data_IF_155428358214
#
_entry.id   IF_155428358214
#
_cell.length_a   1.000
_cell.length_b   1.000
_cell.length_c   1.000
_cell.angle_alpha   90.00
_cell.angle_beta   90.00
_cell.angle_gamma   90.00
#
_symmetry.space_group_name_H-M   'P 1'
#
loop_
_entity.id
_entity.type
_entity.pdbx_description
1 polymer ?
#
# COMPACT_ATOMS: atom_id res chain seq x y z
N UNK A 1 -5.33 -12.16 -16.25
CA UNK A 1 -4.57 -13.07 -15.09
C UNK A 1 -4.49 -13.83 -16.03
N UNK A 2 -3.62 -15.00 -15.95
CA UNK A 2 -3.45 -16.56 -16.29
C UNK A 2 -3.66 -18.00 -15.29
N UNK A 3 -4.46 -18.96 -15.66
CA UNK A 3 -4.28 -19.81 -14.61
C UNK A 3 -3.70 -21.21 -15.53
N UNK A 4 -2.58 -21.51 -15.13
CA UNK A 4 -1.94 -22.72 -15.24
C UNK A 4 -2.47 -23.96 -14.86
N UNK A 5 -2.98 -25.13 -15.83
CA UNK A 5 -3.51 -26.00 -15.09
C UNK A 5 -2.15 -27.21 -15.30
N UNK A 6 -2.55 -28.17 -14.05
CA UNK A 6 -1.74 -29.21 -14.35
C UNK A 6 -1.79 -30.36 -15.30
N UNK A 7 -0.50 -31.06 -15.65
CA UNK A 7 -1.02 -31.74 -16.97
C UNK A 7 -1.83 -32.95 -16.82
N UNK A 8 -2.65 -33.24 -15.81
CA UNK A 8 -3.30 -34.82 -15.12
C UNK A 8 -4.57 -33.70 -14.95
N UNK A 9 -5.15 -32.34 -15.44
CA UNK A 9 -5.79 -32.14 -15.15
C UNK A 9 -7.29 -32.60 -16.60
N UNK A 10 -8.13 -32.77 -16.10
CA UNK A 10 -9.61 -33.44 -17.04
C UNK A 10 -9.96 -32.21 -17.13
N UNK A 11 -10.41 -32.49 -18.67
CA UNK A 11 -11.97 -31.09 -19.51
C UNK A 11 -12.56 -30.81 -18.31
N UNK A 12 -13.59 -31.76 -17.18
CA UNK A 12 -14.16 -31.21 -16.00
C UNK A 12 -13.59 -30.18 -15.32
N UNK A 13 -12.40 -30.81 -14.89
CA UNK A 13 -11.37 -29.64 -13.75
C UNK A 13 -11.45 -27.97 -14.74
N UNK A 14 -11.21 -27.87 -15.32
CA UNK A 14 -10.82 -26.81 -16.73
C UNK A 14 -12.46 -26.76 -16.97
N UNK A 15 -13.24 -26.76 -17.27
CA UNK A 15 -14.42 -26.05 -16.80
C UNK A 15 -15.49 -26.25 -15.66
N UNK A 16 -14.72 -26.61 -14.51
CA UNK A 16 -15.28 -26.36 -13.40
C UNK A 16 -14.43 -24.70 -12.72
N UNK A 17 -12.97 -24.65 -13.32
CA UNK A 17 -12.01 -23.56 -12.83
C UNK A 17 -12.47 -22.55 -13.55
N UNK A 18 -13.12 -22.71 -15.21
CA UNK A 18 -13.37 -21.57 -15.83
C UNK A 18 -15.00 -21.00 -15.62
N UNK A 19 -15.66 -22.12 -15.15
CA UNK A 19 -17.03 -21.42 -14.42
C UNK A 19 -16.86 -20.57 -13.37
N UNK A 20 -15.98 -21.56 -12.47
CA UNK A 20 -16.03 -20.25 -11.24
C UNK A 20 -15.49 -18.85 -11.54
N UNK A 21 -14.46 -18.68 -12.08
CA UNK A 21 -14.34 -16.96 -12.86
C UNK A 21 -15.11 -16.51 -13.88
N UNK A 22 -15.99 -17.28 -14.73
CA UNK A 22 -17.22 -16.37 -14.90
C UNK A 22 -18.02 -15.85 -14.23
N UNK A 23 -18.62 -16.44 -13.15
CA UNK A 23 -19.78 -16.60 -12.09
C UNK A 23 -19.38 -15.31 -11.36
N UNK A 24 -18.07 -14.62 -11.11
CA UNK A 24 -17.75 -13.29 -11.05
C UNK A 24 -17.66 -11.92 -12.12
N UNK A 25 -18.17 -12.70 -13.00
CA UNK A 25 -18.60 -11.43 -14.38
C UNK A 25 -17.27 -11.20 -14.82
N UNK A 26 -16.56 -12.20 -15.27
CA UNK A 26 -15.47 -11.96 -15.79
C UNK A 26 -15.46 -12.96 -17.54
N UNK A 27 -14.59 -12.62 -18.15
CA UNK A 27 -14.73 -13.56 -19.11
C UNK A 27 -13.19 -14.40 -19.35
N UNK A 28 -13.43 -15.40 -19.53
CA UNK A 28 -12.45 -16.99 -20.08
C UNK A 28 -12.07 -17.59 -21.29
N UNK A 29 -10.90 -17.50 -20.95
CA UNK A 29 -10.61 -17.97 -22.68
C UNK A 29 -9.39 -19.16 -22.58
N UNK A 30 -9.91 -20.21 -22.89
CA UNK A 30 -9.32 -21.78 -22.49
C UNK A 30 -8.43 -22.09 -23.93
N UNK A 31 -7.35 -21.67 -23.45
CA UNK A 31 -5.91 -22.65 -24.34
C UNK A 31 -5.71 -23.92 -24.23
N UNK A 32 -5.69 -24.60 -24.79
CA UNK A 32 -5.61 -26.08 -24.57
C UNK A 32 -4.24 -26.76 -25.36
N UNK A 33 -3.09 -26.57 -24.20
CA UNK A 33 -1.72 -27.12 -25.20
C UNK A 33 -1.62 -28.46 -25.18
N UNK A 34 -0.53 -28.67 -26.07
CA UNK A 34 0.29 -30.13 -25.97
C UNK A 34 0.67 -31.00 -24.77
N UNK A 35 0.61 -30.05 -23.61
CA UNK A 35 0.84 -30.79 -22.62
C UNK A 35 0.39 -30.56 -21.07
N UNK A 36 -0.33 -29.21 -21.10
CA UNK A 36 -1.19 -28.07 -20.32
C UNK A 36 -2.17 -27.47 -20.84
N UNK A 37 -3.37 -27.08 -20.20
CA UNK A 37 -3.95 -26.39 -20.21
C UNK A 37 -3.97 -24.75 -19.70
N UNK A 38 -4.58 -23.99 -20.36
CA UNK A 38 -3.79 -22.40 -19.74
C UNK A 38 -5.15 -21.51 -20.55
N UNK A 39 -6.00 -21.16 -18.76
CA UNK A 39 -7.04 -20.35 -19.19
C UNK A 39 -6.55 -18.19 -18.61
N UNK A 40 -7.13 -18.55 -19.90
CA UNK A 40 -6.91 -16.64 -19.91
C UNK A 40 -7.93 -15.61 -19.17
N UNK A 41 -7.89 -14.88 -18.16
CA UNK A 41 -9.03 -14.22 -17.49
C UNK A 41 -8.56 -12.84 -18.32
N UNK A 42 -9.95 -12.45 -18.60
CA UNK A 42 -9.93 -11.32 -19.00
C UNK A 42 -11.02 -10.34 -18.30
N UNK A 43 -10.62 -9.05 -18.16
CA UNK A 43 -11.72 -8.32 -17.21
C UNK A 43 -10.87 -7.41 -16.39
N UNK A 44 -11.54 -7.22 -14.82
CA UNK A 44 -11.13 -7.02 -13.81
C UNK A 44 -10.61 -7.45 -13.23
N UNK A 45 -9.48 -7.96 -13.25
CA UNK A 45 -8.68 -9.13 -12.00
C UNK A 45 -8.43 -9.06 -10.87
N UNK A 46 -8.74 -7.87 -10.14
CA UNK A 46 -8.53 -7.70 -8.93
C UNK A 46 -9.61 -7.99 -7.99
N UNK A 47 -10.68 -8.92 -8.91
CA UNK A 47 -12.38 -9.27 -8.29
C UNK A 47 -11.75 -10.68 -7.88
N UNK A 48 -10.71 -11.16 -8.45
CA UNK A 48 -10.42 -12.98 -8.41
C UNK A 48 -9.25 -12.84 -7.49
N UNK A 49 -9.22 -13.53 -6.48
CA UNK A 49 -8.11 -14.07 -5.74
C UNK A 49 -7.12 -15.20 -5.92
N UNK A 50 -6.10 -14.70 -6.28
CA UNK A 50 -5.24 -16.22 -7.09
C UNK A 50 -5.30 -16.97 -6.15
N UNK A 51 -5.34 -16.62 -4.63
CA UNK A 51 -4.57 -18.14 -3.60
C UNK A 51 -6.21 -19.01 -3.52
N UNK A 52 -7.24 -18.02 -3.64
CA UNK A 52 -8.50 -19.14 -3.41
C UNK A 52 -8.99 -19.87 -5.00
N UNK A 53 -8.00 -19.80 -6.09
CA UNK A 53 -8.03 -20.62 -7.45
C UNK A 53 -6.75 -21.59 -7.34
N UNK A 54 -5.80 -20.77 -6.37
CA UNK A 54 -4.43 -22.08 -6.23
C UNK A 54 -4.75 -22.76 -5.85
N UNK A 55 -5.81 -22.90 -4.59
CA UNK A 55 -5.97 -24.36 -3.79
C UNK A 55 -6.75 -25.38 -4.53
N UNK A 56 -7.09 -25.13 -5.69
CA UNK A 56 -8.02 -26.49 -6.20
C UNK A 56 -6.74 -27.49 -6.91
N UNK A 57 -6.52 -28.56 -6.47
CA UNK A 57 -5.59 -29.33 -6.86
C UNK A 57 -5.93 -29.73 -8.33
N UNK A 58 -6.20 -29.25 -8.85
CA UNK A 58 -5.76 -29.77 -10.86
C UNK A 58 -5.21 -27.98 -11.10
N UNK A 59 -5.26 -26.57 -10.11
CA UNK A 59 -4.43 -25.77 -10.76
C UNK A 59 -2.70 -26.00 -10.26
N UNK A 60 -2.06 -25.63 -11.63
CA UNK A 60 -0.60 -25.80 -10.93
C UNK A 60 0.04 -24.58 -10.68
N UNK A 61 -0.39 -23.08 -10.85
CA UNK A 61 0.02 -21.84 -10.62
C UNK A 61 -1.15 -20.71 -11.08
N UNK A 62 -1.15 -20.09 -10.77
CA UNK A 62 -1.64 -18.71 -11.14
C UNK A 62 -0.90 -17.48 -11.17
N UNK A 63 -0.61 -16.68 -12.45
CA UNK A 63 0.07 -15.78 -12.87
C UNK A 63 -0.69 -14.48 -13.42
N UNK A 64 -0.55 -13.05 -12.44
CA UNK A 64 -0.88 -12.13 -13.10
C UNK A 64 -0.27 -11.57 -14.17
N UNK A 65 -0.99 -11.04 -15.25
CA UNK A 65 -0.68 -10.68 -17.30
C UNK A 65 -0.41 -8.90 -16.82
N UNK A 66 -1.54 -8.60 -16.41
CA UNK A 66 -1.44 -6.97 -15.30
C UNK A 66 -0.98 -6.71 -14.35
N UNK A 67 -0.27 -5.96 -13.60
CA UNK A 67 0.12 -5.42 -12.15
C UNK A 67 -0.96 -5.27 -10.99
N UNK A 68 -1.43 -5.91 -9.93
CA UNK A 68 -2.29 -6.02 -9.39
C UNK A 68 -2.91 -4.24 -8.98
N UNK A 69 -1.74 -3.61 -8.76
CA UNK A 69 -1.47 -2.07 -8.01
C UNK A 69 -2.09 -1.04 -9.41
N UNK A 70 -2.98 -1.00 -9.91
CA UNK A 70 -3.69 -0.49 -11.43
C UNK A 70 -3.53 1.05 -11.19
N UNK A 71 -3.85 1.22 -9.75
CA UNK A 71 -4.24 2.66 -9.48
C UNK A 71 -3.17 3.34 -9.01
N UNK A 72 -1.99 2.80 -8.79
CA UNK A 72 -0.96 3.45 -7.98
C UNK A 72 0.19 3.17 -9.08
N UNK A 73 0.05 2.64 -10.33
CA UNK A 73 1.38 2.30 -11.77
C UNK A 73 1.00 3.13 -12.63
N UNK A 74 2.20 3.85 -13.29
CA UNK A 74 2.37 4.59 -14.26
C UNK A 74 1.91 4.61 -15.38
N UNK A 75 1.62 2.97 -15.42
CA UNK A 75 1.51 2.65 -16.91
C UNK A 75 -0.16 3.11 -16.89
N UNK A 76 -1.13 3.24 -16.33
CA UNK A 76 -2.09 3.64 -16.12
C UNK A 76 -2.34 5.18 -15.52
N UNK A 77 -1.12 5.59 -14.88
CA UNK A 77 -1.19 7.01 -14.21
C UNK A 77 0.12 7.36 -14.78
N UNK A 78 0.09 7.89 -15.88
CA UNK A 78 1.89 8.26 -16.29
C UNK A 78 2.50 9.61 -15.77
N UNK A 79 1.59 10.02 -14.99
CA UNK A 79 1.70 11.66 -14.68
C UNK A 79 2.17 11.64 -13.12
N UNK A 80 2.82 12.36 -12.80
CA UNK A 80 3.26 12.38 -11.25
C UNK A 80 2.10 12.98 -10.11
N UNK A 81 2.04 12.10 -9.39
CA UNK A 81 1.50 12.33 -8.22
C UNK A 81 1.84 13.17 -7.48
N UNK A 82 1.27 14.73 -7.15
CA UNK A 82 1.80 15.50 -6.09
C UNK A 82 0.82 15.89 -4.89
N UNK A 83 1.38 15.64 -3.92
CA UNK A 83 0.69 15.83 -2.53
C UNK A 83 0.68 17.05 -2.11
N UNK A 84 -0.09 17.94 -1.57
CA UNK A 84 0.23 19.52 -1.28
C UNK A 84 -0.25 19.29 0.32
N UNK A 85 0.76 19.25 1.16
CA UNK A 85 0.45 19.17 2.43
C UNK A 85 0.93 20.70 3.12
N UNK A 86 -0.66 20.73 3.16
CA UNK A 86 -0.67 22.69 3.48
C UNK A 86 0.29 23.48 2.97
N UNK A 87 0.36 23.72 1.67
CA UNK A 87 1.54 24.25 1.03
C UNK A 87 2.85 23.84 0.61
N UNK A 88 2.96 22.26 0.90
CA UNK A 88 3.96 21.85 1.15
C UNK A 88 3.80 20.42 -0.51
N UNK A 89 4.40 20.71 -1.20
CA UNK A 89 4.66 20.05 -2.24
C UNK A 89 5.53 18.59 -2.45
N UNK A 90 5.11 17.19 -1.91
CA UNK A 90 5.67 16.26 -2.06
C UNK A 90 5.67 15.37 -3.64
N UNK A 91 7.03 14.85 -4.33
CA UNK A 91 6.68 14.41 -5.43
C UNK A 91 6.78 15.37 -6.56
N UNK A 92 7.31 14.98 -8.25
CA UNK A 92 6.89 16.06 -9.04
C UNK A 92 8.12 16.75 -9.47
N UNK A 93 9.09 15.79 -9.05
CA UNK A 93 10.43 16.90 -8.91
C UNK A 93 10.57 17.64 -7.36
N UNK A 94 9.57 17.53 -6.43
CA UNK A 94 9.92 18.62 -5.24
C UNK A 94 10.28 17.77 -4.17
N UNK A 95 11.36 18.51 -3.87
CA UNK A 95 12.05 17.48 -2.64
C UNK A 95 11.48 18.05 -1.29
N UNK A 96 11.05 17.05 -0.69
CA UNK A 96 10.24 17.33 0.77
C UNK A 96 11.42 16.45 1.74
N UNK A 97 11.60 17.51 3.00
CA UNK A 97 12.52 17.14 3.88
C UNK A 97 11.55 16.49 5.33
N UNK A 98 11.40 15.85 5.70
CA UNK A 98 10.40 15.30 6.69
C UNK A 98 11.07 15.05 8.23
N UNK A 99 11.60 15.85 9.32
CA UNK A 99 12.02 15.67 10.24
C UNK A 99 10.94 15.57 11.63
N UNK A 100 11.96 15.41 12.81
CA UNK A 100 11.94 15.26 14.45
C UNK A 100 11.68 14.18 14.93
N UNK A 101 10.81 14.04 16.29
CA UNK A 101 11.68 12.76 16.89
C UNK A 101 11.09 11.50 16.61
N UNK A 102 11.19 9.88 17.31
CA UNK A 102 10.51 9.36 16.89
C UNK A 102 9.89 8.93 17.90
N UNK A 103 9.55 9.63 18.92
CA UNK A 103 8.53 9.57 19.83
C UNK A 103 8.40 11.41 20.75
N UNK A 104 6.97 11.15 20.24
CA UNK A 104 6.34 12.71 21.64
C UNK A 104 6.55 12.50 22.54
N UNK A 105 7.68 13.54 23.75
CA UNK A 105 8.07 12.76 25.06
C UNK A 105 7.43 14.12 25.85
N UNK A 106 7.55 15.49 25.39
CA UNK A 106 7.70 16.54 25.89
C UNK A 106 7.21 17.90 24.92
N UNK A 107 6.20 19.04 25.31
CA UNK A 107 6.25 20.04 24.44
C UNK A 107 7.23 20.79 24.40
N UNK A 108 8.06 21.13 25.14
CA UNK A 108 9.46 21.96 24.75
C UNK A 108 10.23 20.86 24.36
N UNK A 109 10.82 19.62 23.68
CA UNK A 109 11.32 19.05 23.51
C UNK A 109 11.01 18.80 21.89
N UNK A 110 9.53 18.79 21.26
CA UNK A 110 8.91 18.92 20.03
C UNK A 110 9.17 20.04 19.74
N UNK A 111 8.54 21.33 20.57
CA UNK A 111 9.07 22.82 19.92
C UNK A 111 10.68 22.89 19.53
N UNK A 112 11.61 22.32 20.13
CA UNK A 112 12.91 22.91 20.01
C UNK A 112 13.56 22.25 18.82
N UNK A 113 12.76 20.75 18.65
CA UNK A 113 13.32 19.76 17.70
C UNK A 113 12.64 20.65 16.79
N UNK A 114 11.19 21.03 16.75
CA UNK A 114 10.65 21.71 15.34
C UNK A 114 11.30 22.73 14.93
N UNK A 115 11.62 23.61 16.11
CA UNK A 115 12.72 25.02 15.29
C UNK A 115 14.02 24.74 14.49
N UNK A 116 14.64 23.19 15.14
CA UNK A 116 15.70 23.14 14.58
C UNK A 116 15.77 22.54 13.22
N UNK A 117 14.99 21.49 13.08
CA UNK A 117 14.69 21.05 12.21
C UNK A 117 13.77 22.09 10.83
N UNK A 118 13.32 23.31 11.08
CA UNK A 118 12.85 23.90 10.25
C UNK A 118 14.27 24.91 9.94
N UNK A 119 14.79 25.06 10.43
CA UNK A 119 16.08 25.79 10.45
C UNK A 119 17.05 25.39 9.46
N UNK A 120 16.86 24.01 9.52
CA UNK A 120 17.63 22.79 8.92
C UNK A 120 17.55 22.55 7.42
N UNK A 121 16.37 23.26 7.35
CA UNK A 121 15.46 22.91 5.58
C UNK A 121 14.20 22.48 6.12
N UNK A 122 13.90 21.37 7.08
CA UNK A 122 12.78 20.43 7.21
C UNK A 122 11.51 21.31 6.08
N UNK A 123 10.49 20.70 5.78
CA UNK A 123 9.44 21.18 5.72
C UNK A 123 8.05 20.49 6.13
N UNK A 124 8.52 19.89 7.18
CA UNK A 124 7.20 19.17 7.67
C UNK A 124 8.00 18.17 8.88
N UNK A 125 7.12 18.87 9.94
CA UNK A 125 7.80 17.78 11.41
C UNK A 125 6.84 16.41 11.35
N UNK A 126 7.72 15.55 11.86
CA UNK A 126 7.53 14.39 12.84
C UNK A 126 7.09 13.73 13.99
N UNK A 127 6.32 13.25 14.49
CA UNK A 127 6.80 12.51 15.91
C UNK A 127 5.27 11.32 16.03
N UNK A 128 6.00 10.28 16.71
CA UNK A 128 5.32 9.56 16.92
C UNK A 128 4.59 9.79 18.69
N UNK A 129 2.89 10.06 18.51
CA UNK A 129 2.38 10.28 19.64
C UNK A 129 1.69 8.52 19.90
N UNK A 130 1.67 7.97 19.56
CA UNK A 130 1.34 6.39 19.95
C UNK A 130 2.72 5.12 19.63
N UNK A 131 3.13 4.60 19.91
CA UNK A 131 4.06 3.64 20.18
C UNK A 131 3.68 2.31 20.24
N UNK A 132 3.70 1.23 19.62
CA UNK A 132 3.21 -0.01 19.52
C UNK A 132 4.49 -0.51 20.42
N UNK A 133 4.11 -0.91 21.29
CA UNK A 133 5.42 -1.72 22.05
C UNK A 133 5.04 -3.08 22.59
N UNK A 134 5.73 -3.88 22.27
CA UNK A 134 5.70 -5.60 23.29
C UNK A 134 5.56 -5.80 24.45
N UNK A 135 6.69 -4.87 25.45
CA UNK A 135 6.67 -4.78 26.70
C UNK A 135 5.01 -3.92 27.05
N UNK A 136 4.89 -4.38 28.51
CA UNK A 136 3.67 -2.93 29.05
C UNK A 136 4.69 -1.65 29.97
N UNK A 137 5.68 -2.27 29.91
CA UNK A 137 6.85 -1.02 31.15
C UNK A 137 7.08 -0.01 29.94
N UNK A 138 7.51 -0.53 28.44
CA UNK A 138 7.80 0.71 27.72
C UNK A 138 7.14 1.53 27.82
N UNK A 139 7.89 2.97 27.28
CA UNK A 139 6.97 4.31 27.03
C UNK A 139 5.92 4.10 25.86
N UNK A 140 4.69 3.62 26.05
CA UNK A 140 3.71 3.60 24.61
C UNK A 140 3.74 4.85 24.03
N UNK A 141 4.35 5.95 24.23
CA UNK A 141 3.89 7.31 23.55
C UNK A 141 3.04 7.97 24.72
N UNK A 142 2.62 9.38 23.98
CA UNK A 142 2.26 10.46 24.82
C UNK A 142 -0.06 10.18 24.46
N UNK A 143 0.00 8.90 23.72
CA UNK A 143 -1.14 9.22 22.79
C UNK A 143 -1.86 10.48 22.56
N UNK A 144 -3.03 10.95 22.93
CA UNK A 144 -3.68 12.23 22.23
C UNK A 144 -3.19 13.37 22.85
N UNK A 145 -2.80 13.34 23.69
CA UNK A 145 -1.86 13.97 24.20
C UNK A 145 -0.52 14.91 23.74
N UNK A 146 0.41 13.80 23.02
CA UNK A 146 1.00 13.65 22.55
C UNK A 146 0.58 14.62 20.33
N UNK A 147 -0.46 14.18 20.35
CA UNK A 147 -1.14 15.24 18.87
C UNK A 147 -1.43 16.13 19.73
N UNK A 148 -1.83 16.90 20.29
CA UNK A 148 -1.97 18.32 21.15
C UNK A 148 -0.71 18.47 21.05
N UNK A 149 0.52 18.25 21.33
CA UNK A 149 2.03 18.82 21.56
C UNK A 149 2.39 19.20 20.34
N UNK A 150 1.88 17.78 19.20
CA UNK A 150 2.53 18.14 17.81
C UNK A 150 1.75 19.65 17.41
N UNK A 151 0.38 19.64 17.42
CA UNK A 151 -0.09 21.13 16.92
C UNK A 151 0.28 22.30 17.72
N UNK A 152 0.82 21.89 18.82
CA UNK A 152 1.50 23.01 19.31
C UNK A 152 2.84 23.64 19.01
N UNK A 153 3.48 22.97 18.49
CA UNK A 153 4.46 22.96 17.89
C UNK A 153 4.05 23.11 15.98
N UNK A 154 3.32 22.85 15.56
CA UNK A 154 3.07 23.42 14.25
C UNK A 154 2.82 25.31 14.83
N UNK A 155 1.67 25.38 15.52
CA UNK A 155 1.41 26.70 15.80
C UNK A 155 2.62 27.64 16.10
N UNK A 156 3.44 26.82 16.87
CA UNK A 156 5.32 27.57 16.81
C UNK A 156 6.34 27.69 16.06
N UNK A 157 5.79 27.18 14.57
CA UNK A 157 6.73 27.05 13.57
C UNK A 157 6.44 27.07 12.65
N UNK A 158 4.59 26.78 11.95
CA UNK A 158 4.06 26.45 10.74
C UNK A 158 4.04 25.30 10.16
N UNK A 159 5.00 24.17 10.61
CA UNK A 159 5.40 23.25 9.96
C UNK A 159 4.06 21.94 9.97
N UNK A 160 3.84 21.58 8.56
CA UNK A 160 3.28 20.53 8.81
C UNK A 160 3.22 19.23 9.59
N UNK A 161 2.46 18.80 10.20
CA UNK A 161 3.04 17.53 11.12
C UNK A 161 2.59 15.77 10.34
N UNK A 162 3.08 15.41 10.47
CA UNK A 162 3.00 13.97 10.48
C UNK A 162 3.05 12.65 11.99
N UNK A 163 2.03 11.74 11.82
CA UNK A 163 2.03 11.27 13.19
C UNK A 163 1.78 9.77 12.87
N UNK A 164 2.39 8.76 13.19
CA UNK A 164 1.81 7.30 12.79
C UNK A 164 0.06 7.42 13.74
#
# INVERSE_FOLDING_TARGET
MIIVMKSTASKEDVEKVSGSVEKLGLRVNVVNGATQSVIGIIGDTTKVDPESIEVDPAVEKVMHVSEPYKLANRAFHPEDSVIDVGGVKIGGGHLAVIAGPCSVESKEQVIEIAKAAKAAGANLLRGGAFKPRTSPYAFQGMGSAGLDILVAAKEATGLPIVSE
#
